data_IF_826983105290
#
_entry.id   IF_826983105290
#
_cell.length_a   1.000
_cell.length_b   1.000
_cell.length_c   1.000
_cell.angle_alpha   90.00
_cell.angle_beta   90.00
_cell.angle_gamma   90.00
#
_symmetry.space_group_name_H-M   'P 1'
#
loop_
_entity.id
_entity.type
_entity.pdbx_description
1 polymer ?
#
# COMPACT_ATOMS: atom_id res chain seq x y z
N UNK A 1 4.32 -9.68 33.48
CA UNK A 1 4.03 -9.53 32.27
C UNK A 1 3.03 -10.56 31.50
N UNK A 2 1.59 -10.19 30.95
CA UNK A 2 0.97 -11.79 30.66
C UNK A 2 1.21 -12.15 28.88
N UNK A 3 0.88 -13.32 28.97
CA UNK A 3 1.56 -14.07 27.74
C UNK A 3 0.58 -13.16 26.51
N UNK A 4 -0.40 -12.65 26.52
CA UNK A 4 -0.50 -11.26 25.67
C UNK A 4 0.28 -10.56 25.50
N UNK A 5 1.09 -9.63 26.39
CA UNK A 5 1.36 -8.51 26.74
C UNK A 5 2.81 -8.90 25.68
N UNK A 6 3.29 -10.10 26.26
CA UNK A 6 4.56 -10.89 25.76
C UNK A 6 4.65 -10.82 24.02
N UNK A 7 3.45 -11.17 23.44
CA UNK A 7 3.25 -11.83 21.95
C UNK A 7 2.86 -10.36 21.82
N UNK A 8 2.35 -9.59 21.58
CA UNK A 8 2.00 -7.94 21.36
C UNK A 8 3.56 -7.25 21.64
N UNK A 9 3.80 -7.02 22.41
CA UNK A 9 5.17 -6.63 22.63
C UNK A 9 6.41 -7.25 21.46
N UNK A 10 6.20 -8.61 21.36
CA UNK A 10 7.38 -9.27 20.43
C UNK A 10 6.68 -8.38 18.48
N UNK A 11 5.62 -8.44 18.80
CA UNK A 11 5.44 -8.21 16.67
C UNK A 11 4.87 -6.27 17.01
N UNK A 12 4.91 -5.53 18.03
CA UNK A 12 3.80 -4.74 17.56
C UNK A 12 4.75 -3.72 18.80
N UNK A 13 5.65 -3.72 19.28
CA UNK A 13 6.45 -3.04 20.05
C UNK A 13 6.91 -1.58 19.18
N UNK A 14 6.51 0.01 19.74
CA UNK A 14 7.11 1.41 19.44
C UNK A 14 8.80 0.67 18.96
N UNK A 15 9.35 1.16 17.78
CA UNK A 15 10.24 1.74 17.05
C UNK A 15 10.76 2.53 17.81
N UNK A 16 12.13 2.22 17.90
CA UNK A 16 12.96 3.97 18.36
C UNK A 16 12.68 4.94 17.39
N UNK A 17 12.79 5.88 18.20
CA UNK A 17 12.67 7.76 17.62
C UNK A 17 12.53 7.58 16.19
N UNK A 18 11.87 7.83 15.73
CA UNK A 18 12.03 8.37 14.09
C UNK A 18 12.08 6.81 13.33
N UNK A 19 11.71 5.55 13.71
CA UNK A 19 11.25 4.40 13.03
C UNK A 19 10.07 3.95 13.81
N UNK A 20 9.46 3.14 12.89
CA UNK A 20 8.03 2.46 12.64
C UNK A 20 8.50 1.32 12.65
N UNK A 21 8.04 0.39 13.29
CA UNK A 21 8.27 -1.42 13.93
C UNK A 21 7.33 -2.17 13.40
N UNK A 22 5.67 -1.31 13.35
CA UNK A 22 4.52 -2.17 12.95
C UNK A 22 3.59 -0.64 12.50
N UNK A 23 2.70 -1.36 11.93
CA UNK A 23 1.93 -0.21 11.55
C UNK A 23 0.53 -1.13 10.54
N UNK A 24 -0.51 -0.01 10.76
CA UNK A 24 -2.00 -0.72 10.66
C UNK A 24 -2.43 -0.21 9.60
N UNK A 25 -3.06 -0.81 8.95
CA UNK A 25 -4.39 -1.17 7.97
C UNK A 25 -5.81 -0.84 8.28
N UNK A 26 -6.12 0.06 8.37
CA UNK A 26 -7.54 0.20 8.51
C UNK A 26 -8.72 0.16 8.06
N UNK A 27 -9.74 -0.40 7.71
CA UNK A 27 -10.91 -0.22 6.43
C UNK A 27 -11.83 -0.93 6.78
N UNK A 28 -12.09 0.49 6.91
CA UNK A 28 -14.21 0.52 7.31
C UNK A 28 -14.99 1.58 6.65
N UNK A 29 -16.18 1.57 7.62
CA UNK A 29 -17.53 2.01 6.91
C UNK A 29 -17.72 2.15 5.67
N UNK A 30 -18.87 1.20 4.93
CA UNK A 30 -18.61 0.08 5.53
C UNK A 30 -17.68 -0.76 5.81
N UNK A 31 -18.03 -1.93 6.96
CA UNK A 31 -17.28 -3.09 7.30
C UNK A 31 -17.36 -3.76 5.68
N UNK A 32 -15.73 -4.63 5.15
CA UNK A 32 -15.54 -5.02 4.36
C UNK A 32 -14.80 -6.31 4.04
N UNK A 33 -15.39 -7.36 4.70
CA UNK A 33 -13.86 -8.17 4.92
C UNK A 33 -13.37 -8.89 3.74
N UNK A 34 -14.24 -8.85 2.13
CA UNK A 34 -13.88 -9.36 1.05
C UNK A 34 -12.80 -8.57 0.72
N UNK A 35 -12.83 -7.09 1.05
CA UNK A 35 -11.69 -6.25 0.10
C UNK A 35 -10.55 -6.21 0.96
N UNK A 36 -10.81 -6.24 2.71
CA UNK A 36 -9.50 -6.92 3.39
C UNK A 36 -9.18 -7.99 2.74
N UNK A 37 -9.53 -9.05 2.86
CA UNK A 37 -9.22 -10.38 2.98
C UNK A 37 -8.46 -10.28 1.48
N UNK A 38 -9.16 -9.89 0.33
CA UNK A 38 -8.16 -9.35 -0.77
C UNK A 38 -6.53 -9.18 -0.25
N UNK A 39 -6.37 -8.12 0.23
CA UNK A 39 -5.05 -7.43 0.63
C UNK A 39 -4.68 -8.21 1.47
N UNK A 40 -5.19 -9.27 2.69
CA UNK A 40 -5.06 -10.00 2.98
C UNK A 40 -4.05 -11.09 2.63
N UNK A 41 -4.73 -11.82 1.40
CA UNK A 41 -4.30 -12.59 0.82
C UNK A 41 -3.13 -12.57 -0.35
N UNK A 42 -3.28 -11.35 -0.93
CA UNK A 42 -2.58 -10.58 -1.81
C UNK A 42 -1.03 -10.27 -1.48
N UNK A 43 -0.81 -9.83 -0.10
CA UNK A 43 0.43 -9.37 0.52
C UNK A 43 1.28 -10.85 0.98
N UNK A 44 0.18 -11.96 1.08
CA UNK A 44 0.94 -13.07 1.20
C UNK A 44 1.58 -14.02 0.00
N UNK A 45 0.90 -14.40 -0.95
CA UNK A 45 0.84 -14.58 -2.67
C UNK A 45 1.48 -13.69 -3.13
N UNK A 46 1.88 -12.77 -3.17
CA UNK A 46 1.97 -11.51 -4.35
C UNK A 46 3.40 -11.06 -3.89
N UNK A 47 3.53 -10.74 -2.55
CA UNK A 47 4.76 -9.57 -2.07
C UNK A 47 5.67 -10.81 -1.21
N UNK A 48 4.87 -12.16 -1.07
CA UNK A 48 5.65 -13.25 -0.43
C UNK A 48 6.12 -12.96 1.23
N UNK A 49 5.05 -11.84 2.18
CA UNK A 49 4.61 -11.04 3.44
C UNK A 49 4.34 -12.49 3.89
N UNK A 50 5.15 -12.13 5.53
CA UNK A 50 4.06 -13.00 6.34
C UNK A 50 2.56 -12.30 6.80
N UNK A 51 2.03 -13.55 7.23
CA UNK A 51 0.23 -13.18 7.22
C UNK A 51 0.47 -12.46 8.35
N UNK A 52 -0.03 -11.12 7.82
CA UNK A 52 -0.72 -9.76 8.92
C UNK A 52 -1.49 -10.27 10.18
N UNK A 53 -1.52 -9.65 11.24
CA UNK A 53 -2.60 -10.26 11.76
C UNK A 53 -4.30 -9.31 11.77
N UNK A 54 -4.74 -9.94 11.83
CA UNK A 54 -6.53 -9.38 11.32
C UNK A 54 -7.24 -8.99 12.86
N UNK A 55 -7.44 -8.06 12.86
CA UNK A 55 -8.26 -7.12 14.33
C UNK A 55 -9.79 -6.53 13.69
N UNK A 56 -10.72 -7.15 14.64
CA UNK A 56 -11.85 -5.88 14.67
C UNK A 56 -11.66 -4.67 16.04
N UNK A 57 -11.91 -3.81 15.14
CA UNK A 57 -11.48 -2.58 15.76
C UNK A 57 -12.96 -1.63 16.64
N UNK A 58 -14.09 -2.43 16.75
CA UNK A 58 -15.72 -1.40 16.62
C UNK A 58 -15.42 -0.55 15.31
N UNK A 59 -16.73 0.27 15.71
CA UNK A 59 -16.99 0.95 14.63
C UNK A 59 -16.97 0.75 13.60
N UNK A 60 -17.37 -0.26 12.72
CA UNK A 60 -17.55 -1.18 10.88
C UNK A 60 -15.82 -1.12 10.83
N UNK A 61 -15.45 -1.46 11.10
CA UNK A 61 -13.53 -1.21 10.35
C UNK A 61 -13.07 -2.68 10.74
N UNK A 62 -12.30 -3.33 9.65
CA UNK A 62 -11.65 -4.34 10.19
C UNK A 62 -10.22 -3.82 10.65
N UNK A 63 -8.94 -4.49 10.56
CA UNK A 63 -7.57 -3.93 11.09
C UNK A 63 -6.40 -5.20 10.19
N UNK A 64 -5.26 -4.50 9.19
CA UNK A 64 -4.65 -5.87 9.47
C UNK A 64 -3.18 -4.87 9.53
N UNK A 65 -2.57 -5.86 10.68
CA UNK A 65 -1.67 -5.52 11.30
C UNK A 65 -0.20 -6.14 10.86
N UNK A 66 0.44 -5.45 10.51
CA UNK A 66 2.06 -5.53 9.88
C UNK A 66 2.89 -5.76 11.24
N UNK A 67 3.99 -6.53 10.97
CA UNK A 67 5.07 -6.41 12.38
C UNK A 67 6.53 -6.24 11.36
N UNK A 68 7.34 -5.81 11.80
CA UNK A 68 8.72 -5.01 10.99
C UNK A 68 9.39 -5.78 11.95
N UNK A 69 10.60 -7.29 11.39
CA UNK A 69 11.84 -7.30 12.46
C UNK A 69 12.73 -6.14 12.68
N UNK A 70 12.36 -5.51 11.93
CA UNK A 70 13.70 -3.83 11.86
C UNK A 70 12.74 -2.62 11.66
N UNK A 71 12.59 -1.88 12.64
CA UNK A 71 12.07 -0.59 11.85
C UNK A 71 12.08 -0.12 10.30
N UNK A 72 11.58 0.61 10.13
CA UNK A 72 11.81 1.32 8.82
C UNK A 72 11.57 2.60 9.21
N UNK A 73 11.87 3.79 8.05
CA UNK A 73 11.64 4.95 7.99
C UNK A 73 9.97 5.33 7.80
N UNK A 74 9.77 6.30 8.37
CA UNK A 74 8.20 6.81 8.14
C UNK A 74 7.50 7.06 6.28
N UNK A 75 9.00 7.34 5.98
CA UNK A 75 8.58 7.64 4.68
C UNK A 75 8.73 5.87 3.63
N UNK A 76 9.34 5.19 4.61
CA UNK A 76 9.30 3.91 3.64
C UNK A 76 7.73 3.39 4.06
N UNK A 77 7.10 3.64 5.02
CA UNK A 77 6.27 3.03 5.92
C UNK A 77 4.82 3.82 4.75
N UNK A 78 5.08 4.93 4.70
CA UNK A 78 4.34 5.53 3.60
C UNK A 78 4.09 5.03 2.30
N UNK A 79 5.68 4.71 1.74
CA UNK A 79 5.45 4.40 0.31
C UNK A 79 4.67 2.95 0.43
N UNK A 80 4.79 2.29 1.03
CA UNK A 80 4.48 0.91 1.20
C UNK A 80 3.09 0.76 1.42
N UNK A 81 2.04 1.52 1.84
CA UNK A 81 0.91 1.74 2.04
C UNK A 81 0.41 2.52 1.21
N UNK A 82 1.00 3.26 0.34
CA UNK A 82 0.33 4.02 -0.80
C UNK A 82 0.68 2.77 -2.22
N UNK A 83 1.45 2.18 -1.82
CA UNK A 83 1.77 1.02 -2.98
C UNK A 83 0.63 -0.31 -2.48
N UNK A 84 0.63 -0.29 -1.41
CA UNK A 84 -1.02 -1.58 -1.09
C UNK A 84 -2.45 -0.41 -1.96
N UNK A 85 -2.56 0.16 -1.11
CA UNK A 85 -3.73 1.21 -1.77
C UNK A 85 -3.69 1.07 -3.53
N UNK A 86 -2.46 1.54 -3.66
CA UNK A 86 -3.06 1.94 -5.57
C UNK A 86 -3.40 0.16 -6.05
N UNK A 87 -2.49 -0.88 -5.40
CA UNK A 87 -2.50 -2.61 -5.78
C UNK A 87 -3.53 -2.72 -5.74
N UNK A 88 -3.99 -3.03 -4.39
CA UNK A 88 -5.33 -3.61 -4.06
C UNK A 88 -6.81 -2.87 -3.35
N UNK A 89 -6.37 -2.00 -2.71
CA UNK A 89 -7.87 -0.92 -3.00
C UNK A 89 -8.23 0.17 -3.96
N UNK A 90 -7.32 -0.03 -5.13
CA UNK A 90 -7.95 1.02 -6.01
C UNK A 90 -9.24 0.93 -6.12
N UNK A 91 -10.02 2.13 -6.27
CA UNK A 91 -11.16 2.41 -6.31
C UNK A 91 -11.97 2.52 -5.17
N UNK A 92 -11.12 2.11 -3.89
CA UNK A 92 -12.03 2.65 -2.39
C UNK A 92 -12.39 3.78 -2.18
N UNK A 93 -13.07 4.70 -1.54
CA UNK A 93 -12.72 5.70 -1.18
C UNK A 93 -11.41 6.11 -0.16
N UNK A 94 -10.68 6.91 -0.59
CA UNK A 94 -9.76 7.46 0.55
C UNK A 94 -10.47 7.57 2.25
N UNK A 95 -11.29 7.98 2.40
CA UNK A 95 -12.34 8.47 3.83
C UNK A 95 -12.41 6.84 4.49
N UNK A 96 -12.16 5.47 3.77
CA UNK A 96 -12.44 4.84 4.18
C UNK A 96 -11.05 3.70 4.75
N UNK A 97 -9.92 4.41 4.29
CA UNK A 97 -8.79 3.47 4.71
C UNK A 97 -8.28 4.67 5.45
N UNK A 98 -7.81 3.94 6.50
CA UNK A 98 -7.01 4.79 7.34
C UNK A 98 -5.23 3.91 7.42
N UNK A 99 -4.00 4.23 7.56
CA UNK A 99 -2.59 4.14 7.81
C UNK A 99 -2.39 4.24 9.34
N UNK A 100 -2.09 3.28 10.20
CA UNK A 100 -1.88 3.86 11.51
C UNK A 100 -0.38 3.43 11.75
N UNK A 101 0.79 4.52 12.29
CA UNK A 101 2.25 3.92 12.58
C UNK A 101 2.32 3.93 14.07
N UNK A 102 1.02 4.05 14.70
CA UNK A 102 0.96 4.08 16.11
C UNK A 102 0.08 2.89 16.60
N UNK A 103 0.24 1.38 16.40
CA UNK A 103 -0.91 0.56 16.77
C UNK A 103 -1.80 1.28 18.06
N UNK A 104 -3.08 0.74 17.78
CA UNK A 104 -3.96 1.08 18.75
C UNK A 104 -3.51 0.22 20.01
N UNK A 105 -4.47 0.49 21.08
CA UNK A 105 -4.68 -0.56 22.00
C UNK A 105 -5.87 -2.28 21.75
N UNK A 106 -4.95 -3.04 21.25
CA UNK A 106 -5.78 -4.36 21.25
C UNK A 106 -5.27 -5.60 21.96
N UNK A 107 -6.22 -6.33 22.52
CA UNK A 107 -7.58 -5.73 22.89
C UNK A 107 -7.76 -4.59 23.58
N UNK A 108 -9.26 -4.06 23.29
CA UNK A 108 -9.78 -3.34 24.38
C UNK A 108 -11.02 -2.32 24.04
N UNK A 109 -11.73 -2.65 25.05
CA UNK A 109 -12.79 -1.88 24.99
C UNK A 109 -13.44 -0.51 24.28
N UNK A 110 -13.49 -0.67 23.33
CA UNK A 110 -13.87 0.56 22.38
C UNK A 110 -14.68 1.27 22.22
N UNK A 111 -15.93 0.79 23.34
CA UNK A 111 -17.11 1.49 23.38
C UNK A 111 -17.63 0.50 24.30
N UNK A 112 -18.88 1.41 25.22
CA UNK A 112 -19.26 0.68 26.23
C UNK A 112 -19.88 -0.94 25.65
N UNK A 113 -19.80 -1.67 26.22
CA UNK A 113 -19.69 -3.53 25.95
C UNK A 113 -19.20 -3.92 24.49
N UNK A 114 -18.39 -2.96 24.03
CA UNK A 114 -18.16 -3.33 22.58
C UNK A 114 -16.43 -3.41 22.48
N UNK A 115 -15.64 -4.70 22.26
CA UNK A 115 -14.23 -4.98 22.39
C UNK A 115 -13.72 -5.14 20.42
N UNK A 116 -12.63 -4.87 20.90
CA UNK A 116 -11.81 -5.29 19.78
C UNK A 116 -11.14 -6.24 20.17
N UNK A 117 -10.69 -7.13 19.05
CA UNK A 117 -10.27 -8.33 19.28
C UNK A 117 -9.41 -8.67 17.86
N UNK A 118 -8.02 -9.41 18.08
CA UNK A 118 -7.90 -10.21 17.53
C UNK A 118 -8.12 -11.03 16.75
N UNK A 119 -8.59 -11.86 15.88
CA UNK A 119 -9.35 -12.97 15.06
C UNK A 119 -8.72 -13.65 14.34
N UNK A 120 -9.03 -14.98 13.65
CA UNK A 120 -8.30 -15.39 13.00
C UNK A 120 -9.30 -15.60 11.48
N UNK A 121 -8.48 -15.82 10.34
CA UNK A 121 -9.05 -15.65 9.05
C UNK A 121 -10.11 -16.27 8.55
N UNK A 122 -10.35 -17.38 9.21
CA UNK A 122 -11.39 -18.05 9.29
C UNK A 122 -12.95 -17.67 9.78
N UNK A 123 -12.31 -16.72 11.20
CA UNK A 123 -13.73 -16.56 11.88
C UNK A 123 -13.68 -14.98 11.54
N UNK A 124 -13.07 -14.07 10.53
CA UNK A 124 -12.83 -12.71 9.77
C UNK A 124 -14.54 -12.64 9.21
N UNK A 125 -14.93 -13.31 8.51
CA UNK A 125 -16.35 -13.11 7.63
C UNK A 125 -17.43 -13.02 8.80
N UNK A 126 -17.46 -13.44 10.09
CA UNK A 126 -18.46 -13.79 11.03
C UNK A 126 -18.63 -11.75 11.12
N UNK A 127 -17.71 -11.41 11.29
CA UNK A 127 -17.56 -9.82 12.21
C UNK A 127 -18.51 -8.92 11.37
N UNK A 128 -19.30 -9.32 9.83
CA UNK A 128 -18.78 -8.40 8.78
C UNK A 128 -19.89 -7.17 9.49
N UNK A 129 -21.10 -7.76 10.16
CA UNK A 129 -22.23 -7.04 10.17
C UNK A 129 -21.74 -5.91 11.87
N UNK A 130 -20.96 -6.42 12.54
CA UNK A 130 -20.74 -6.46 14.04
C UNK A 130 -18.95 -6.25 13.86
N UNK A 131 -18.42 -5.69 13.85
CA UNK A 131 -16.81 -5.27 13.87
C UNK A 131 -16.67 -5.45 15.22
N UNK A 132 -16.98 -6.57 15.93
CA UNK A 132 -16.51 -5.89 18.00
C UNK A 132 -17.03 -7.20 18.52
N UNK A 133 -16.90 -7.58 19.34
CA UNK A 133 -16.98 -8.46 20.23
C UNK A 133 -17.84 -7.51 21.40
N UNK A 134 -19.07 -8.27 21.99
CA UNK A 134 -19.88 -8.39 23.44
C UNK A 134 -19.43 -8.59 24.27
N UNK A 135 -18.30 -9.46 24.47
CA UNK A 135 -17.72 -9.59 25.42
C UNK A 135 -16.06 -9.89 25.33
N UNK A 136 -15.11 -9.64 27.12
CA UNK A 136 -13.49 -9.34 27.10
C UNK A 136 -13.44 -10.23 26.18
N UNK A 137 -12.78 -9.94 24.84
CA UNK A 137 -11.75 -11.28 24.52
C UNK A 137 -10.49 -12.04 25.72
N UNK A 138 -10.75 -13.33 25.47
CA UNK A 138 -10.06 -14.03 25.94
C UNK A 138 -8.26 -14.56 26.24
N UNK A 139 -7.69 -13.38 27.19
CA UNK A 139 -6.35 -13.39 26.86
C UNK A 139 -5.13 -14.57 26.30
N UNK A 140 -5.59 -15.53 27.03
CA UNK A 140 -4.88 -16.96 26.34
C UNK A 140 -5.22 -17.24 25.11
N UNK A 141 -6.34 -17.12 24.13
CA UNK A 141 -6.90 -17.15 23.06
C UNK A 141 -6.32 -16.02 22.15
N UNK A 142 -5.70 -14.70 22.67
CA UNK A 142 -5.25 -13.76 21.65
C UNK A 142 -4.05 -13.93 21.66
N UNK A 143 -3.72 -14.10 22.86
CA UNK A 143 -1.92 -14.51 22.84
C UNK A 143 -2.08 -16.04 21.79
N UNK A 144 -2.33 -16.85 21.45
CA UNK A 144 -2.60 -18.09 20.88
C UNK A 144 -2.27 -17.70 19.79
N UNK A 145 -3.63 -16.55 19.08
CA UNK A 145 -3.22 -15.92 17.64
C UNK A 145 -2.44 -15.16 17.71
N UNK A 146 -1.64 -14.16 18.34
CA UNK A 146 -0.24 -13.83 17.88
C UNK A 146 0.48 -14.37 17.82
N UNK A 147 0.96 -15.41 18.99
CA UNK A 147 1.67 -16.66 18.70
C UNK A 147 2.32 -17.23 17.41
N UNK A 148 1.59 -17.74 16.79
CA UNK A 148 1.20 -17.77 14.99
C UNK A 148 1.70 -16.88 13.92
N UNK A 149 1.96 -15.86 14.50
CA UNK A 149 2.00 -14.43 13.68
C UNK A 149 3.54 -14.15 13.61
N UNK A 150 4.11 -13.51 12.30
CA UNK A 150 5.53 -13.44 12.28
C UNK A 150 5.94 -12.51 11.77
N UNK A 151 6.98 -11.47 12.20
CA UNK A 151 7.33 -10.06 11.80
C UNK A 151 8.28 -10.71 10.21
N UNK A 152 7.73 -9.56 9.48
CA UNK A 152 8.51 -9.55 8.42
C UNK A 152 10.09 -9.11 8.56
N UNK A 153 10.84 -10.23 7.66
CA UNK A 153 12.40 -10.08 7.64
C UNK A 153 12.73 -8.41 6.70
N UNK A 154 13.82 -8.33 7.04
CA UNK A 154 14.69 -6.96 6.40
C UNK A 154 14.04 -7.42 4.84
N UNK A 155 14.82 -8.49 4.26
CA UNK A 155 14.64 -9.19 2.87
C UNK A 155 13.17 -9.27 2.63
N UNK A 156 12.20 -10.03 3.26
CA UNK A 156 10.78 -9.75 2.68
C UNK A 156 10.47 -8.29 2.73
N UNK A 157 10.53 -7.72 3.74
CA UNK A 157 10.16 -5.86 3.38
C UNK A 157 10.90 -5.22 1.72
N UNK A 158 12.33 -5.59 1.88
CA UNK A 158 13.17 -5.13 1.00
C UNK A 158 12.72 -5.40 -0.96
N UNK A 159 11.98 -6.84 -0.62
CA UNK A 159 11.86 -7.46 -1.88
C UNK A 159 10.06 -6.67 -1.99
N UNK A 160 9.21 -6.92 -1.15
CA UNK A 160 7.96 -6.48 -1.29
C UNK A 160 8.10 -5.05 -1.83
N UNK A 161 8.85 -4.19 -1.20
CA UNK A 161 8.86 -2.66 -1.32
C UNK A 161 9.53 -2.25 -3.28
N UNK A 162 10.07 -3.07 -3.67
CA UNK A 162 10.40 -3.44 -5.05
C UNK A 162 9.30 -3.55 -5.82
N UNK A 163 8.50 -4.61 -5.70
CA UNK A 163 7.30 -5.36 -5.91
C UNK A 163 6.01 -4.28 -6.03
N UNK A 164 5.98 -3.28 -5.13
CA UNK A 164 5.13 -2.39 -5.13
C UNK A 164 5.57 -1.14 -5.34
N UNK A 165 7.05 -0.85 -5.82
CA UNK A 165 7.35 0.34 -6.69
C UNK A 165 6.62 0.35 -8.04
N UNK A 166 6.39 1.46 -8.38
CA UNK A 166 5.52 1.35 -9.50
C UNK A 166 6.39 1.10 -10.93
N UNK A 167 5.90 -0.11 -11.53
CA UNK A 167 6.93 -0.61 -12.53
C UNK A 167 8.14 0.26 -13.19
N UNK A 168 9.40 0.57 -13.11
CA UNK A 168 10.31 1.54 -14.02
C UNK A 168 10.19 1.07 -15.79
N UNK A 169 9.39 1.86 -16.07
CA UNK A 169 9.51 1.76 -17.43
C UNK A 169 10.80 1.30 -17.82
N UNK A 170 10.64 -0.01 -18.48
CA UNK A 170 11.70 -0.58 -18.76
C UNK A 170 13.27 0.63 -19.18
N UNK A 171 14.33 0.36 -18.20
CA UNK A 171 15.75 0.38 -18.35
C UNK A 171 15.75 -1.36 -19.20
N UNK A 172 15.96 -1.64 -20.61
CA UNK A 172 16.36 -2.30 -21.20
C UNK A 172 17.71 -2.58 -21.24
N UNK A 173 17.99 -3.52 -20.47
CA UNK A 173 19.56 -3.93 -19.90
C UNK A 173 19.27 -5.02 -21.11
N UNK A 174 20.10 -4.61 -22.13
CA UNK A 174 20.66 -6.05 -23.16
C UNK A 174 22.22 -5.27 -23.07
N UNK A 175 22.39 -6.60 -22.39
CA UNK A 175 23.84 -7.24 -22.64
C UNK A 175 24.44 -7.22 -24.11
N UNK A 176 25.34 -6.22 -24.56
CA UNK A 176 26.30 -6.74 -25.64
C UNK A 176 27.51 -6.83 -25.47
N UNK A 177 27.74 -8.13 -25.41
CA UNK A 177 29.23 -8.35 -26.25
C UNK A 177 29.81 -7.88 -27.14
N UNK A 178 31.04 -7.81 -26.90
CA UNK A 178 31.46 -6.37 -28.35
C UNK A 178 31.70 -6.92 -29.71
N UNK A 179 30.83 -6.06 -30.73
CA UNK A 179 31.34 -6.10 -32.03
C UNK A 179 31.20 -4.35 -32.76
N UNK A 180 32.87 -4.42 -32.86
CA UNK A 180 33.22 -2.80 -33.23
C UNK A 180 31.97 -2.26 -34.32
N UNK A 181 31.46 -1.37 -34.15
CA UNK A 181 31.47 -0.33 -35.71
C UNK A 181 30.51 0.80 -35.63
N UNK A 182 30.86 1.80 -35.85
CA UNK A 182 30.33 3.32 -36.20
C UNK A 182 29.94 3.75 -35.23
N UNK A 183 30.04 5.24 -34.95
CA UNK A 183 29.61 6.64 -33.77
C UNK A 183 28.31 7.09 -34.67
N UNK A 184 27.36 7.07 -34.45
CA UNK A 184 26.56 8.59 -34.72
C UNK A 184 25.68 8.99 -33.40
N UNK A 185 26.22 10.77 -33.54
CA UNK A 185 24.72 11.25 -32.33
C UNK A 185 24.47 11.12 -31.38
N UNK A 186 25.15 12.06 -30.52
CA UNK A 186 24.70 12.22 -29.35
C UNK A 186 22.99 12.88 -29.93
N UNK A 187 21.90 12.90 -28.89
CA UNK A 187 20.19 13.44 -28.80
C UNK A 187 19.87 12.79 -27.83
N UNK A 188 20.37 13.52 -26.24
CA UNK A 188 19.70 13.27 -25.28
C UNK A 188 18.42 13.44 -25.37
N UNK A 189 17.10 13.17 -25.59
CA UNK A 189 15.96 13.58 -25.26
C UNK A 189 15.18 13.03 -23.99
N UNK A 190 15.90 13.93 -22.85
CA UNK A 190 14.51 14.46 -21.69
C UNK A 190 13.38 14.56 -22.04
N UNK A 191 12.56 14.33 -20.82
CA UNK A 191 11.66 15.48 -20.89
C UNK A 191 11.26 15.27 -19.48
N UNK A 192 11.98 16.43 -18.84
CA UNK A 192 11.09 17.05 -17.66
C UNK A 192 11.28 18.63 -18.52
N UNK A 193 10.24 19.11 -18.78
CA UNK A 193 9.74 20.57 -18.93
C UNK A 193 10.89 21.84 -19.67
N UNK A 194 10.25 21.90 -20.95
CA UNK A 194 10.81 23.06 -21.81
C UNK A 194 9.94 23.59 -22.41
N UNK A 195 8.04 23.41 -22.43
CA UNK A 195 7.39 24.03 -23.13
C UNK A 195 7.06 25.30 -22.36
N UNK A 196 7.81 26.29 -22.26
CA UNK A 196 7.06 27.96 -21.82
C UNK A 196 5.85 28.30 -22.26
N UNK A 197 5.97 27.91 -23.31
CA UNK A 197 4.21 27.94 -24.58
C UNK A 197 3.52 26.71 -24.88
N UNK A 198 2.29 26.48 -23.98
CA UNK A 198 1.15 25.53 -24.18
C UNK A 198 1.01 25.60 -26.14
N UNK A 199 0.81 26.36 -26.68
CA UNK A 199 1.20 25.94 -28.30
C UNK A 199 2.09 25.27 -28.74
N UNK A 200 3.32 25.70 -28.34
CA UNK A 200 4.30 24.52 -28.54
C UNK A 200 4.10 23.57 -28.40
N UNK A 201 4.12 23.06 -27.11
CA UNK A 201 3.71 21.40 -26.59
C UNK A 201 2.56 20.78 -27.63
N UNK A 202 1.44 21.05 -27.45
CA UNK A 202 0.04 20.68 -28.43
C UNK A 202 0.77 21.03 -30.20
N UNK A 203 1.30 21.39 -30.56
CA UNK A 203 1.97 21.56 -32.11
C UNK A 203 2.80 20.20 -31.79
N UNK A 204 4.29 20.18 -31.03
CA UNK A 204 4.97 18.87 -31.27
C UNK A 204 4.27 17.61 -30.74
N UNK A 205 3.13 17.74 -30.00
CA UNK A 205 2.62 16.35 -29.58
C UNK A 205 1.67 15.75 -30.75
N UNK A 206 1.14 16.75 -31.75
CA UNK A 206 0.27 16.83 -33.42
C UNK A 206 1.18 16.06 -33.80
N UNK A 207 2.06 16.21 -34.09
CA UNK A 207 3.24 16.02 -35.32
C UNK A 207 4.10 14.89 -34.73
N UNK A 208 4.26 14.47 -33.13
CA UNK A 208 4.82 13.35 -32.73
C UNK A 208 4.66 11.83 -33.64
N UNK A 209 4.90 11.33 -34.16
CA UNK A 209 4.05 10.17 -34.92
C UNK A 209 4.19 8.86 -33.96
N UNK A 210 4.48 9.17 -32.87
CA UNK A 210 4.78 7.76 -31.94
C UNK A 210 3.60 8.06 -30.43
N UNK A 211 2.84 8.71 -30.47
CA UNK A 211 2.39 9.44 -30.19
C UNK A 211 0.93 9.40 -30.84
N UNK A 212 -0.24 8.33 -29.49
CA UNK A 212 -0.98 7.73 -29.96
C UNK A 212 -2.38 8.62 -30.59
N UNK A 213 -2.77 8.33 -32.13
CA UNK A 213 -4.04 9.24 -32.50
C UNK A 213 -4.61 9.99 -31.68
N UNK A 214 -5.11 9.32 -31.33
CA UNK A 214 -6.42 10.09 -30.08
C UNK A 214 -5.92 11.17 -29.29
N UNK A 215 -4.74 11.32 -28.95
CA UNK A 215 -4.18 12.02 -28.04
C UNK A 215 -3.82 13.46 -29.05
N UNK A 216 -3.09 12.80 -30.97
CA UNK A 216 -2.77 14.02 -31.68
C UNK A 216 -4.20 14.83 -32.17
N UNK A 217 -5.07 13.99 -31.88
CA UNK A 217 -7.05 14.36 -32.36
C UNK A 217 -7.00 15.29 -30.95
N UNK A 218 -6.49 15.00 -29.96
CA UNK A 218 -7.20 15.84 -28.68
C UNK A 218 -6.30 17.54 -28.89
N UNK A 219 -5.09 17.06 -29.37
CA UNK A 219 -3.87 18.32 -29.20
C UNK A 219 -4.44 19.18 -30.38
N UNK A 220 -4.72 18.96 -31.18
CA UNK A 220 -5.17 19.53 -32.45
C UNK A 220 -6.67 20.19 -32.16
N UNK A 221 -7.72 19.69 -31.51
CA UNK A 221 -9.16 20.55 -31.05
C UNK A 221 -8.59 21.40 -29.96
N UNK A 222 -7.67 21.14 -29.01
CA UNK A 222 -7.15 22.12 -28.47
C UNK A 222 -6.58 23.27 -28.78
N UNK A 223 -5.37 23.18 -30.18
CA UNK A 223 -5.31 24.59 -30.51
C UNK A 223 -6.75 25.22 -31.45
N UNK A 224 -7.48 24.37 -31.70
CA UNK A 224 -8.82 25.08 -32.53
C UNK A 224 -9.02 26.10 -31.34
N UNK A 225 -9.04 25.44 -30.12
CA UNK A 225 -10.43 25.92 -29.09
C UNK A 225 -9.20 27.49 -28.48
N UNK A 226 -8.50 27.29 -28.55
CA UNK A 226 -7.44 28.48 -28.19
C UNK A 226 -6.96 29.35 -29.20
N UNK A 227 -7.58 28.97 -30.37
CA UNK A 227 -7.56 30.61 -31.61
C UNK A 227 -9.05 30.89 -32.00
N UNK A 228 -10.20 30.27 -30.68
CA UNK A 228 -11.24 31.07 -30.82
C UNK A 228 -10.71 32.38 -29.38
N UNK A 229 -10.18 32.35 -29.18
CA UNK A 229 -10.01 33.02 -27.79
C UNK A 229 -9.37 33.88 -28.15
N UNK A 230 -8.97 34.58 -29.20
CA UNK A 230 -8.15 35.98 -29.55
C UNK A 230 -8.68 36.62 -30.08
#
# INVERSE_FOLDING_TARGET
>A
MSRLATEFQRLYAAGSEGSVRSFVLDVGRPSDWELLGTVWRGVQLDLSLPAPGIAIAGENSYQLWFSLGHGCSPDEARTFFDGLKSRYLNGVAASRIRCLTEPPAVPAEVKEGQWSAFVAPDLAPVFVEATWLDIPPGVEGQADLLKTLKSITPQEWAAAMGQLAPAPQDLALTTASPGPQVSAATSSYSPATRFTDPRAFLLQVMNDATVPMALRIEAARALMLGMEKR
#
